data_IF_065925863201
#
_entry.id   IF_065925863201
#
_cell.length_a   1.000
_cell.length_b   1.000
_cell.length_c   1.000
_cell.angle_alpha   90.00
_cell.angle_beta   90.00
_cell.angle_gamma   90.00
#
_symmetry.space_group_name_H-M   'P 1'
#
loop_
_entity.id
_entity.type
_entity.pdbx_description
1 polymer ?
#
# COMPACT_ATOMS: atom_id res chain seq x y z
N UNK A 1 41.83 49.19 31.58
CA UNK A 1 41.21 49.73 32.41
C UNK A 1 41.98 49.15 34.27
N UNK A 2 42.02 50.11 34.77
CA UNK A 2 42.74 50.15 35.82
C UNK A 2 41.26 50.32 36.86
N UNK A 3 40.54 49.61 37.52
CA UNK A 3 39.35 50.03 38.82
C UNK A 3 39.80 49.36 39.74
N UNK A 4 40.48 49.67 41.42
CA UNK A 4 40.79 49.35 42.40
C UNK A 4 41.90 48.87 42.44
N UNK A 5 43.26 49.29 41.69
CA UNK A 5 44.28 48.76 41.70
C UNK A 5 45.01 47.35 41.33
N UNK A 6 43.97 47.66 40.25
CA UNK A 6 44.22 45.99 39.52
C UNK A 6 44.53 46.48 38.20
N UNK A 7 45.05 46.09 37.13
CA UNK A 7 45.64 46.43 36.13
C UNK A 7 45.72 45.15 35.61
N UNK A 8 45.15 45.17 34.32
CA UNK A 8 45.36 43.34 33.34
C UNK A 8 45.26 44.17 31.97
N UNK A 9 46.68 43.30 31.55
CA UNK A 9 47.17 43.94 30.41
C UNK A 9 47.26 42.34 29.57
N UNK A 10 46.90 41.93 28.04
CA UNK A 10 47.41 41.13 27.04
C UNK A 10 48.35 41.72 26.42
N UNK A 11 49.54 40.79 25.88
CA UNK A 11 50.37 41.30 25.22
C UNK A 11 51.01 39.71 24.98
N UNK A 12 51.95 39.87 23.25
CA UNK A 12 52.65 39.07 23.14
C UNK A 12 54.04 39.64 23.44
N UNK A 13 54.81 37.84 24.17
CA UNK A 13 55.91 37.87 24.32
C UNK A 13 57.06 37.69 23.35
N UNK A 14 58.15 38.39 23.12
CA UNK A 14 59.23 38.29 22.47
C UNK A 14 59.72 36.78 21.10
N UNK A 15 59.14 35.95 22.25
CA UNK A 15 58.86 34.54 21.95
C UNK A 15 57.64 34.39 21.13
N UNK A 16 56.49 34.84 20.75
CA UNK A 16 55.59 35.06 20.13
C UNK A 16 54.80 34.43 21.04
N UNK A 17 54.57 33.99 21.95
CA UNK A 17 53.72 33.37 23.16
C UNK A 17 52.67 34.65 23.56
N UNK A 18 51.23 34.30 23.61
CA UNK A 18 49.96 35.80 24.16
C UNK A 18 49.96 35.05 25.72
N UNK A 19 50.22 35.85 26.31
CA UNK A 19 50.75 36.05 27.61
C UNK A 19 49.53 37.19 28.42
N UNK A 20 48.54 36.71 29.21
CA UNK A 20 47.98 38.38 30.29
C UNK A 20 49.18 38.48 31.87
N UNK A 21 49.18 39.31 31.86
CA UNK A 21 49.74 39.72 33.03
C UNK A 21 48.37 40.75 33.63
N UNK A 22 47.91 40.31 35.02
CA UNK A 22 47.20 40.84 36.11
C UNK A 22 48.37 41.56 37.19
N UNK A 23 48.44 42.52 37.64
CA UNK A 23 49.27 43.54 38.27
C UNK A 23 48.25 44.20 39.48
N UNK A 24 48.50 44.18 40.68
CA UNK A 24 47.81 44.18 41.84
C UNK A 24 48.36 45.49 42.53
N UNK A 25 48.21 46.48 43.32
CA UNK A 25 48.80 46.97 43.97
C UNK A 25 48.69 46.85 45.23
N UNK A 26 49.81 46.61 46.38
CA UNK A 26 49.37 46.28 47.52
C UNK A 26 50.07 47.58 48.12
N UNK A 27 48.50 47.80 48.96
CA UNK A 27 48.62 49.36 49.83
C UNK A 27 49.36 49.26 50.91
N UNK A 28 49.94 47.82 51.56
CA UNK A 28 50.41 48.26 52.56
C UNK A 28 52.01 47.13 52.79
N UNK A 29 52.57 47.33 50.90
CA UNK A 29 54.10 46.55 51.28
C UNK A 29 54.85 47.13 52.16
N UNK A 30 56.30 46.57 52.42
CA UNK A 30 57.30 47.34 53.19
C UNK A 30 57.80 47.94 51.48
N UNK A 31 58.69 49.14 51.88
CA UNK A 31 59.56 49.89 50.71
C UNK A 31 59.86 49.58 50.02
N UNK A 32 60.03 48.02 49.58
CA UNK A 32 60.68 47.19 48.24
C UNK A 32 59.54 46.68 47.67
N UNK A 33 58.68 46.68 47.93
CA UNK A 33 57.12 45.84 46.70
C UNK A 33 56.12 46.78 46.51
N UNK A 34 55.87 47.27 45.89
CA UNK A 34 55.05 48.12 45.16
C UNK A 34 53.53 47.48 44.81
N UNK A 35 54.07 46.52 43.59
CA UNK A 35 53.59 46.13 42.94
C UNK A 35 53.17 44.92 42.46
N UNK A 36 52.56 43.52 42.85
CA UNK A 36 52.37 42.04 42.72
C UNK A 36 51.93 41.91 41.23
N UNK A 37 52.90 41.19 40.01
CA UNK A 37 52.64 40.62 38.51
C UNK A 37 52.40 38.80 38.60
N UNK A 38 51.42 38.69 38.05
CA UNK A 38 51.07 37.25 37.82
C UNK A 38 51.20 37.43 36.44
N UNK A 39 51.35 36.45 36.45
CA UNK A 39 51.66 36.45 34.01
C UNK A 39 51.07 34.57 34.11
N UNK A 40 50.41 34.64 33.05
CA UNK A 40 49.49 33.19 32.90
C UNK A 40 50.03 33.26 31.40
N UNK A 41 50.06 32.38 30.65
CA UNK A 41 49.69 32.04 28.98
C UNK A 41 48.32 31.44 28.54
N UNK A 42 48.41 32.52 27.90
CA UNK A 42 47.15 32.23 27.22
C UNK A 42 47.06 31.13 25.75
N UNK A 43 48.54 30.86 25.54
CA UNK A 43 48.47 29.84 24.48
C UNK A 43 47.70 28.46 24.51
N UNK A 44 48.48 28.15 25.83
CA UNK A 44 48.09 26.88 25.80
C UNK A 44 46.19 26.50 25.78
N UNK A 45 45.46 27.66 26.82
CA UNK A 45 44.21 27.61 26.50
C UNK A 45 43.90 28.20 24.78
N UNK A 46 44.15 28.90 24.22
CA UNK A 46 43.63 29.07 22.92
C UNK A 46 44.28 27.51 21.88
N UNK A 47 45.23 26.98 22.05
CA UNK A 47 45.08 25.64 21.81
C UNK A 47 43.65 24.70 21.98
N UNK A 48 43.48 24.70 23.00
CA UNK A 48 42.79 23.70 24.06
C UNK A 48 41.25 24.16 23.40
N UNK A 49 40.70 25.70 22.94
CA UNK A 49 40.03 25.88 22.59
C UNK A 49 39.54 25.35 20.96
N UNK A 50 41.10 25.67 20.50
CA UNK A 50 40.50 25.41 18.71
C UNK A 50 40.09 23.74 18.86
N UNK A 51 41.30 22.99 19.59
CA UNK A 51 41.12 21.91 19.60
C UNK A 51 39.57 21.31 20.12
N UNK A 52 38.61 21.70 20.86
CA UNK A 52 37.47 21.70 21.28
C UNK A 52 36.62 22.32 20.23
N UNK A 53 36.69 23.33 19.71
CA UNK A 53 36.17 23.68 18.35
C UNK A 53 35.91 22.59 17.00
N UNK A 54 37.27 22.06 16.79
CA UNK A 54 37.14 21.14 15.73
C UNK A 54 36.94 20.14 16.07
N UNK A 55 36.73 19.31 17.08
CA UNK A 55 36.10 18.19 18.09
C UNK A 55 34.83 18.46 17.47
N UNK A 56 34.00 20.04 17.75
CA UNK A 56 32.71 19.88 17.66
C UNK A 56 31.93 20.06 16.32
N UNK A 57 32.74 20.43 15.48
CA UNK A 57 32.63 20.24 14.38
C UNK A 57 32.44 19.32 13.38
N UNK A 58 33.63 18.42 13.98
CA UNK A 58 33.42 17.22 13.43
C UNK A 58 32.66 16.01 14.15
N UNK A 59 32.02 16.58 15.06
CA UNK A 59 30.45 15.81 15.68
C UNK A 59 29.63 16.44 15.15
N UNK A 60 29.53 17.32 14.60
CA UNK A 60 28.31 18.01 14.34
C UNK A 60 28.31 17.83 12.64
N UNK A 61 29.40 17.57 12.21
CA UNK A 61 29.41 17.00 10.63
C UNK A 61 29.23 15.70 10.54
N UNK A 62 29.50 14.83 11.32
CA UNK A 62 29.03 13.50 11.35
C UNK A 62 27.70 12.69 11.94
N UNK A 63 27.04 14.09 12.73
CA UNK A 63 25.47 14.17 12.77
C UNK A 63 24.84 14.67 11.62
N UNK A 64 24.96 15.40 11.04
CA UNK A 64 24.61 15.98 10.02
C UNK A 64 24.36 14.56 8.66
N UNK A 65 25.40 14.13 8.46
CA UNK A 65 25.77 12.83 7.45
C UNK A 65 24.62 12.13 8.07
N UNK A 66 24.79 11.52 9.38
CA UNK A 66 23.93 10.64 9.38
C UNK A 66 22.54 10.81 9.32
N UNK A 67 22.32 12.05 9.71
CA UNK A 67 20.50 12.34 9.56
C UNK A 67 20.29 12.41 8.15
N UNK A 68 21.18 12.37 7.12
CA UNK A 68 20.81 12.92 5.69
C UNK A 68 21.00 11.77 5.39
N UNK A 69 21.53 10.75 5.56
CA UNK A 69 21.80 9.42 4.82
C UNK A 69 20.59 8.60 5.78
N UNK A 70 20.14 8.42 6.88
CA UNK A 70 18.72 7.88 7.58
C UNK A 70 17.67 8.77 6.81
N UNK A 71 17.59 9.82 6.52
CA UNK A 71 16.26 10.77 5.94
C UNK A 71 16.16 10.08 4.02
N UNK A 72 17.58 9.62 3.53
CA UNK A 72 17.52 9.35 2.41
C UNK A 72 16.87 7.65 2.18
N UNK A 73 17.39 6.64 2.87
CA UNK A 73 16.63 5.54 3.53
C UNK A 73 15.49 5.41 3.72
N UNK A 74 15.04 6.06 4.61
CA UNK A 74 13.55 6.21 5.01
C UNK A 74 12.56 6.36 3.63
N UNK A 75 13.44 7.67 2.73
CA UNK A 75 12.19 8.28 1.88
C UNK A 75 12.19 6.65 0.73
N UNK A 76 13.54 5.63 0.55
CA UNK A 76 13.70 5.15 -0.51
C UNK A 76 12.80 3.66 -0.28
N UNK A 77 12.97 3.50 1.31
CA UNK A 77 12.79 2.44 1.66
C UNK A 77 11.47 2.25 2.29
N UNK A 78 10.39 3.36 2.45
CA UNK A 78 8.90 3.86 3.06
C UNK A 78 8.30 4.33 2.12
N UNK A 79 8.63 5.65 1.47
CA UNK A 79 7.81 6.30 1.13
C UNK A 79 7.71 6.75 -0.61
N UNK A 80 8.60 6.19 -0.88
CA UNK A 80 8.56 5.58 -2.67
C UNK A 80 7.18 4.59 -3.09
N UNK A 81 7.98 3.11 -2.08
CA UNK A 81 6.86 2.29 -2.37
C UNK A 81 5.61 2.24 -1.92
N UNK A 82 5.62 3.11 -0.67
CA UNK A 82 4.02 3.50 -0.31
C UNK A 82 3.04 4.29 -1.37
N UNK A 83 4.06 5.22 -2.32
CA UNK A 83 2.91 6.30 -3.16
C UNK A 83 3.37 5.18 -4.47
N UNK A 84 4.01 4.01 -5.07
CA UNK A 84 3.29 2.77 -5.54
C UNK A 84 2.26 2.22 -5.22
N UNK A 85 2.12 1.88 -4.22
CA UNK A 85 0.96 1.06 -3.38
C UNK A 85 -0.50 2.14 -3.56
N UNK A 86 -0.38 3.10 -3.38
CA UNK A 86 -1.32 4.31 -3.14
C UNK A 86 -1.49 4.01 -5.22
N UNK A 87 -0.97 4.16 -5.93
CA UNK A 87 -1.41 4.33 -7.04
C UNK A 87 -1.58 2.93 -8.02
N UNK A 88 -1.58 1.62 -7.66
CA UNK A 88 -1.44 0.68 -8.22
C UNK A 88 -2.63 0.37 -7.38
N UNK A 89 -3.48 0.72 -6.14
CA UNK A 89 -4.57 0.40 -5.62
C UNK A 89 -5.42 0.99 -6.47
N UNK A 90 -4.95 2.72 -6.55
CA UNK A 90 -5.91 3.43 -7.66
C UNK A 90 -6.22 2.83 -8.73
N UNK A 91 -5.21 2.22 -9.43
CA UNK A 91 -5.17 1.79 -10.75
C UNK A 91 -6.42 0.46 -11.04
N UNK A 92 -6.40 -0.24 -9.61
CA UNK A 92 -7.43 -1.44 -9.41
C UNK A 92 -8.63 -1.22 -9.38
N UNK A 93 -8.91 0.48 -8.54
CA UNK A 93 -10.00 0.61 -8.00
C UNK A 93 -10.73 1.15 -9.57
N UNK A 94 -10.25 1.37 -10.58
CA UNK A 94 -10.48 2.23 -11.75
C UNK A 94 -10.98 0.50 -12.97
N UNK A 95 -10.44 -0.70 -12.42
CA UNK A 95 -10.74 -1.59 -12.99
C UNK A 95 -9.35 -2.16 -13.50
N UNK A 96 -8.11 -1.76 -13.54
CA UNK A 96 -7.22 -1.71 -14.48
C UNK A 96 -6.33 -2.84 -13.80
N UNK A 97 -7.13 -4.35 -13.54
CA UNK A 97 -6.60 -5.18 -12.61
C UNK A 97 -5.69 -6.33 -13.30
N UNK A 98 -4.93 -5.66 -14.51
CA UNK A 98 -3.43 -6.29 -14.68
C UNK A 98 -2.40 -6.30 -13.84
N UNK A 99 -2.25 -4.67 -13.65
CA UNK A 99 -1.31 -4.02 -13.01
C UNK A 99 -0.59 -4.93 -11.40
N UNK A 100 0.43 -4.99 -11.27
CA UNK A 100 0.90 -5.79 -10.13
C UNK A 100 2.28 -4.89 -9.90
N UNK A 101 2.60 -4.96 -8.36
CA UNK A 101 3.56 -4.57 -7.96
C UNK A 101 4.79 -5.48 -7.60
N UNK A 102 6.25 -4.48 -8.30
CA UNK A 102 7.05 -5.12 -7.57
C UNK A 102 7.20 -6.06 -6.19
N UNK A 103 7.56 -7.44 -5.92
CA UNK A 103 8.02 -8.03 -4.71
C UNK A 103 9.03 -8.18 -5.08
N UNK A 104 10.05 -8.20 -3.66
CA UNK A 104 11.21 -8.20 -3.84
C UNK A 104 11.57 -9.86 -2.90
N UNK A 105 10.49 -10.67 -2.91
CA UNK A 105 10.50 -11.58 -1.61
C UNK A 105 10.98 -11.79 0.22
N UNK A 106 11.55 -10.11 -0.01
CA UNK A 106 11.56 -10.44 1.49
C UNK A 106 10.35 -10.63 2.44
N UNK A 107 10.07 -11.52 3.20
CA UNK A 107 9.24 -11.79 4.14
C UNK A 107 8.95 -11.06 5.32
N UNK A 108 10.52 -10.49 5.51
CA UNK A 108 10.91 -9.26 7.09
C UNK A 108 10.52 -7.88 7.02
N UNK A 109 9.90 -7.78 5.43
CA UNK A 109 9.71 -6.43 5.07
C UNK A 109 7.99 -6.10 5.26
N UNK A 110 7.60 -5.14 5.73
CA UNK A 110 6.18 -4.96 5.87
C UNK A 110 5.57 -4.47 5.10
N UNK A 111 6.33 -3.66 4.34
CA UNK A 111 6.26 -3.20 2.56
C UNK A 111 5.93 -4.10 1.60
N UNK A 112 6.97 -4.56 1.59
CA UNK A 112 6.80 -6.18 0.78
C UNK A 112 5.47 -7.40 0.82
N UNK A 113 5.26 -7.37 2.12
CA UNK A 113 3.68 -8.30 2.13
C UNK A 113 2.84 -7.24 1.83
N UNK A 114 2.71 -5.88 2.21
CA UNK A 114 1.51 -5.12 1.71
C UNK A 114 1.35 -5.27 0.26
N UNK A 115 2.82 -5.29 -0.20
CA UNK A 115 2.69 -4.98 -2.08
C UNK A 115 2.11 -7.08 -2.28
N UNK A 116 2.67 -7.82 -1.77
CA UNK A 116 2.09 -9.00 -1.81
C UNK A 116 0.53 -9.30 -1.54
N UNK A 117 0.27 -8.78 -0.46
CA UNK A 117 -1.37 -8.73 -0.30
C UNK A 117 -1.89 -7.99 -1.35
N UNK A 118 -1.80 -6.62 -1.48
CA UNK A 118 -2.74 -6.12 -2.87
C UNK A 118 -2.70 -7.10 -4.14
N UNK A 119 -1.24 -7.38 -4.17
CA UNK A 119 -1.32 -8.29 -5.94
C UNK A 119 -1.95 -9.37 -5.93
N UNK A 120 -2.42 -9.99 -4.40
CA UNK A 120 -3.52 -11.05 -4.29
C UNK A 120 -4.94 -10.60 -4.42
N UNK A 121 -5.06 -9.22 -3.92
CA UNK A 121 -6.33 -8.70 -3.93
C UNK A 121 -6.91 -8.41 -5.70
N UNK A 122 -5.39 -8.06 -6.06
CA UNK A 122 -6.02 -7.46 -7.69
C UNK A 122 -6.13 -8.68 -8.49
N UNK A 123 -5.44 -10.17 -8.14
CA UNK A 123 -5.59 -11.02 -8.30
C UNK A 123 -7.03 -11.94 -8.26
N UNK A 124 -7.52 -11.95 -7.35
CA UNK A 124 -9.03 -11.83 -6.97
C UNK A 124 -9.99 -11.18 -7.47
N UNK A 125 -10.04 -10.06 -8.00
CA UNK A 125 -10.76 -9.36 -8.32
C UNK A 125 -10.71 -9.78 -10.07
N UNK A 126 -9.44 -9.76 -10.64
CA UNK A 126 -9.42 -10.38 -12.15
C UNK A 126 -9.73 -11.45 -12.27
N UNK A 127 -9.64 -12.45 -11.68
CA UNK A 127 -10.74 -13.87 -11.04
C UNK A 127 -11.98 -13.81 -11.00
N UNK A 128 -12.83 -13.14 -10.13
CA UNK A 128 -13.76 -12.82 -10.09
C UNK A 128 -14.58 -12.20 -11.17
N UNK A 129 -13.95 -10.61 -12.23
CA UNK A 129 -14.27 -10.34 -13.34
C UNK A 129 -14.70 -11.44 -14.95
N UNK A 130 -13.46 -12.36 -14.88
CA UNK A 130 -13.19 -13.37 -16.09
C UNK A 130 -14.32 -14.10 -15.47
N UNK A 131 -14.71 -14.71 -14.26
CA UNK A 131 -15.98 -15.57 -14.32
C UNK A 131 -17.21 -15.00 -14.85
N UNK A 132 -17.24 -13.74 -13.94
CA UNK A 132 -18.68 -12.82 -14.54
C UNK A 132 -18.66 -13.04 -15.81
N UNK A 133 -17.71 -12.58 -16.61
CA UNK A 133 -17.93 -12.48 -18.17
C UNK A 133 -18.19 -13.50 -18.75
N UNK A 134 -17.35 -14.77 -18.51
CA UNK A 134 -17.66 -16.13 -19.11
C UNK A 134 -19.20 -16.82 -18.79
N UNK A 135 -19.65 -16.14 -17.64
CA UNK A 135 -20.77 -16.52 -16.94
C UNK A 135 -21.92 -15.68 -17.82
N UNK A 136 -21.64 -14.56 -17.90
CA UNK A 136 -22.93 -13.31 -19.21
C UNK A 136 -22.52 -14.22 -20.89
N UNK A 137 -21.56 -14.63 -21.18
CA UNK A 137 -21.72 -14.80 -22.40
C UNK A 137 -21.91 -16.20 -22.54
N UNK A 138 -22.07 -17.30 -21.51
CA UNK A 138 -22.83 -18.54 -21.29
C UNK A 138 -24.19 -18.02 -21.51
N UNK A 139 -24.24 -17.61 -20.58
CA UNK A 139 -25.82 -17.53 -20.53
C UNK A 139 -26.30 -16.89 -21.71
N UNK A 140 -26.07 -15.96 -22.20
CA UNK A 140 -26.43 -14.92 -23.86
C UNK A 140 -26.03 -16.05 -24.43
N UNK A 141 -25.50 -17.17 -24.53
CA UNK A 141 -25.57 -18.20 -25.73
C UNK A 141 -26.94 -19.38 -25.57
N UNK A 142 -27.02 -19.78 -24.56
CA UNK A 142 -27.77 -20.59 -23.91
C UNK A 142 -29.31 -19.89 -23.92
N UNK A 143 -29.54 -18.47 -24.00
CA UNK A 143 -30.51 -18.01 -24.48
C UNK A 143 -31.02 -17.76 -25.94
N UNK A 144 -29.95 -17.35 -26.47
CA UNK A 144 -29.75 -17.27 -28.21
C UNK A 144 -30.32 -18.62 -28.80
N UNK A 145 -29.95 -19.07 -28.21
CA UNK A 145 -30.17 -20.72 -29.16
C UNK A 145 -31.61 -21.04 -29.08
N UNK A 146 -32.82 -20.83 -28.16
CA UNK A 146 -34.06 -21.95 -27.90
C UNK A 146 -34.91 -20.11 -28.25
N UNK A 147 -34.28 -19.14 -28.06
CA UNK A 147 -34.90 -17.72 -28.94
C UNK A 147 -34.93 -17.79 -30.59
N UNK A 148 -33.74 -18.70 -31.27
CA UNK A 148 -33.86 -18.49 -32.45
C UNK A 148 -34.14 -19.60 -32.52
N UNK A 149 -34.59 -20.81 -32.43
CA UNK A 149 -35.68 -22.02 -32.70
C UNK A 149 -37.23 -21.14 -32.85
N UNK A 150 -37.36 -20.67 -31.58
CA UNK A 150 -38.81 -20.25 -31.07
C UNK A 150 -39.49 -18.98 -32.50
N UNK A 151 -38.24 -18.17 -32.65
CA UNK A 151 -38.72 -17.17 -33.64
C UNK A 151 -38.91 -17.69 -35.53
N UNK A 152 -37.80 -18.81 -35.48
CA UNK A 152 -37.82 -19.45 -37.05
C UNK A 152 -38.89 -20.15 -37.14
N UNK A 153 -39.73 -20.85 -35.80
CA UNK A 153 -40.86 -21.21 -36.27
C UNK A 153 -42.22 -20.76 -36.14
N UNK A 154 -42.29 -19.37 -35.30
CA UNK A 154 -43.15 -18.56 -35.63
C UNK A 154 -42.62 -17.91 -36.75
N UNK A 155 -42.31 -17.79 -37.33
CA UNK A 155 -42.06 -17.51 -39.11
C UNK A 155 -42.35 -18.57 -40.01
N UNK A 156 -41.99 -19.91 -39.88
CA UNK A 156 -42.88 -20.90 -40.74
C UNK A 156 -44.21 -20.45 -40.27
N UNK A 157 -45.06 -20.58 -39.34
CA UNK A 157 -46.02 -20.85 -38.97
C UNK A 157 -46.78 -19.96 -39.48
N UNK A 158 -46.15 -18.45 -39.42
CA UNK A 158 -46.69 -17.24 -40.45
C UNK A 158 -46.98 -17.60 -41.51
N UNK A 159 -46.54 -18.56 -42.48
CA UNK A 159 -46.47 -18.87 -43.73
C UNK A 159 -47.30 -20.07 -44.16
N UNK A 160 -48.06 -21.07 -42.90
CA UNK A 160 -48.76 -21.90 -42.68
C UNK A 160 -50.41 -21.25 -42.86
N UNK A 161 -50.99 -21.79 -43.89
CA UNK A 161 -52.37 -21.02 -43.90
C UNK A 161 -52.98 -22.44 -43.30
N UNK A 162 -52.67 -23.84 -43.17
CA UNK A 162 -53.77 -25.14 -42.53
C UNK A 162 -53.85 -25.31 -41.17
N UNK A 163 -54.02 -24.82 -39.88
CA UNK A 163 -54.27 -25.54 -38.62
C UNK A 163 -53.69 -27.10 -38.76
N UNK A 164 -54.37 -27.56 -39.39
CA UNK A 164 -54.41 -28.99 -39.38
C UNK A 164 -53.12 -29.76 -40.06
N UNK A 165 -52.39 -28.80 -40.66
CA UNK A 165 -50.53 -28.91 -41.22
C UNK A 165 -49.65 -30.03 -40.12
N UNK A 166 -48.94 -30.88 -40.53
CA UNK A 166 -48.71 -31.56 -39.54
C UNK A 166 -47.21 -30.59 -38.75
N UNK A 167 -47.06 -30.03 -39.46
CA UNK A 167 -45.81 -28.84 -39.30
C UNK A 167 -46.33 -27.24 -38.19
N UNK A 168 -47.74 -27.09 -38.51
CA UNK A 168 -48.02 -26.43 -37.55
C UNK A 168 -48.45 -26.76 -36.39
N UNK A 169 -48.58 -28.06 -35.96
CA UNK A 169 -48.77 -28.93 -34.59
C UNK A 169 -47.27 -28.94 -33.59
N UNK A 170 -46.29 -29.30 -34.83
CA UNK A 170 -45.04 -29.65 -34.41
C UNK A 170 -44.48 -28.13 -33.79
N UNK A 171 -44.60 -27.28 -35.21
CA UNK A 171 -44.18 -25.60 -34.75
C UNK A 171 -44.54 -25.50 -33.28
N UNK A 172 -45.92 -25.20 -33.22
CA UNK A 172 -46.55 -25.20 -31.65
C UNK A 172 -46.11 -25.74 -30.19
N UNK A 173 -45.70 -26.96 -30.22
CA UNK A 173 -44.87 -27.87 -29.80
C UNK A 173 -43.13 -27.77 -29.25
N UNK A 174 -42.55 -27.55 -30.51
CA UNK A 174 -41.32 -26.67 -30.26
C UNK A 174 -41.40 -25.59 -29.69
N UNK A 175 -41.84 -24.71 -29.99
CA UNK A 175 -42.37 -23.31 -28.95
C UNK A 175 -42.59 -23.36 -27.94
N UNK A 176 -43.95 -24.49 -27.46
CA UNK A 176 -44.09 -24.71 -26.31
C UNK A 176 -42.93 -25.08 -25.25
N UNK A 177 -42.04 -26.45 -26.09
CA UNK A 177 -40.67 -27.04 -25.42
C UNK A 177 -39.66 -25.86 -25.28
N UNK A 178 -39.20 -24.99 -26.01
CA UNK A 178 -38.04 -24.48 -25.98
C UNK A 178 -38.54 -22.99 -25.07
N UNK A 179 -40.14 -22.72 -24.85
CA UNK A 179 -40.57 -21.68 -23.96
C UNK A 179 -40.25 -22.29 -22.36
N UNK A 180 -40.68 -23.19 -22.36
CA UNK A 180 -40.55 -24.37 -20.97
C UNK A 180 -38.95 -24.46 -20.44
N UNK A 181 -38.34 -24.62 -21.31
CA UNK A 181 -36.52 -24.78 -21.00
C UNK A 181 -36.24 -23.89 -20.80
N UNK A 182 -36.48 -22.14 -21.77
CA UNK A 182 -36.49 -20.53 -21.06
C UNK A 182 -36.64 -20.33 -19.61
N UNK A 183 -37.93 -21.03 -19.14
CA UNK A 183 -38.31 -20.85 -18.30
C UNK A 183 -37.46 -21.39 -17.08
N UNK A 184 -37.34 -22.65 -16.81
CA UNK A 184 -36.59 -23.23 -16.16
C UNK A 184 -35.10 -22.41 -16.32
N UNK A 185 -34.43 -22.20 -17.48
CA UNK A 185 -33.21 -22.00 -17.04
C UNK A 185 -33.34 -20.65 -16.32
N UNK A 186 -34.01 -19.43 -16.26
CA UNK A 186 -34.25 -18.26 -15.44
C UNK A 186 -34.20 -18.75 -14.08
N UNK A 187 -35.75 -19.51 -13.14
CA UNK A 187 -35.27 -20.22 -12.54
C UNK A 187 -34.09 -20.56 -11.67
N UNK A 188 -33.27 -21.44 -12.21
CA UNK A 188 -31.33 -21.75 -12.27
C UNK A 188 -30.74 -20.51 -11.92
N UNK A 189 -31.02 -19.40 -12.98
CA UNK A 189 -30.52 -18.44 -12.46
C UNK A 189 -30.58 -17.50 -11.56
N UNK A 190 -31.95 -17.18 -11.03
CA UNK A 190 -32.35 -16.78 -10.06
C UNK A 190 -32.10 -17.26 -9.30
N UNK A 191 -31.84 -18.81 -8.77
CA UNK A 191 -31.69 -19.80 -7.38
C UNK A 191 -29.89 -19.74 -7.56
N UNK A 192 -29.51 -19.67 -8.17
CA UNK A 192 -27.78 -19.89 -8.56
C UNK A 192 -27.64 -17.81 -7.93
N UNK A 193 -27.81 -16.46 -8.17
CA UNK A 193 -28.08 -15.56 -7.44
C UNK A 193 -28.48 -14.97 -6.19
N UNK A 194 -29.36 -16.26 -5.80
CA UNK A 194 -29.84 -16.36 -4.24
C UNK A 194 -29.10 -17.01 -3.22
N UNK A 195 -28.00 -18.35 -3.90
CA UNK A 195 -26.74 -19.05 -3.16
C UNK A 195 -25.86 -17.96 -2.95
N UNK A 196 -25.71 -17.16 -4.37
CA UNK A 196 -24.36 -16.36 -4.15
C UNK A 196 -24.61 -15.20 -3.40
N UNK A 197 -25.65 -14.83 -3.23
CA UNK A 197 -26.07 -13.56 -1.76
C UNK A 197 -26.47 -14.15 -0.62
N UNK A 198 -25.66 -15.34 -0.63
CA UNK A 198 -26.15 -16.37 1.65
C UNK A 198 -27.60 -15.87 1.25
N UNK A 199 -28.66 -15.91 1.04
CA UNK A 199 -30.02 -15.78 1.10
C UNK A 199 -30.51 -17.18 1.08
N UNK A 200 -30.27 -17.93 0.43
CA UNK A 200 -30.76 -19.80 0.70
C UNK A 200 -30.31 -19.61 2.14
N UNK A 201 -31.57 -20.08 2.70
CA UNK A 201 -30.99 -20.58 4.02
C UNK A 201 -31.57 -22.35 3.74
N UNK A 202 -30.26 -23.09 4.02
CA UNK A 202 -30.42 -24.55 4.40
C UNK A 202 -31.16 -24.79 5.32
N UNK A 203 -32.33 -25.63 5.72
CA UNK A 203 -32.95 -26.50 6.11
C UNK A 203 -32.64 -28.17 6.21
N UNK A 204 -31.51 -28.16 6.66
CA UNK A 204 -30.52 -29.47 7.17
C UNK A 204 -31.40 -30.44 7.79
N UNK A 205 -32.32 -31.54 7.46
CA UNK A 205 -33.04 -32.13 8.29
C UNK A 205 -32.56 -33.77 7.83
N UNK A 206 -32.51 -34.44 8.75
CA UNK A 206 -32.08 -35.58 8.41
C UNK A 206 -33.16 -36.80 7.36
N UNK A 207 -32.66 -37.49 6.56
CA UNK A 207 -33.10 -37.81 5.46
C UNK A 207 -32.80 -39.45 5.34
N UNK A 208 -33.91 -40.07 5.24
CA UNK A 208 -33.14 -41.13 4.78
C UNK A 208 -33.27 -41.53 3.38
N UNK A 209 -32.06 -41.91 3.05
CA UNK A 209 -31.43 -41.61 1.83
C UNK A 209 -31.54 -42.61 0.70
N UNK A 210 -32.35 -43.81 1.42
CA UNK A 210 -32.68 -45.19 0.61
C UNK A 210 -33.54 -44.72 -0.35
N UNK A 211 -34.99 -44.57 0.96
CA UNK A 211 -36.52 -43.99 0.19
C UNK A 211 -36.22 -43.06 -0.81
N UNK A 212 -35.76 -42.09 -0.43
CA UNK A 212 -35.63 -40.67 -1.55
C UNK A 212 -34.78 -41.80 -2.94
N UNK A 213 -33.29 -42.21 -2.94
CA UNK A 213 -32.99 -43.18 -4.11
C UNK A 213 -34.16 -43.98 -4.40
N UNK A 214 -35.37 -44.77 -4.18
CA UNK A 214 -36.39 -45.26 -4.69
C UNK A 214 -37.49 -44.79 -5.37
N UNK A 215 -37.93 -43.72 -4.21
CA UNK A 215 -38.86 -42.61 -5.20
C UNK A 215 -38.27 -42.17 -6.40
N UNK A 216 -36.79 -41.64 -6.38
CA UNK A 216 -36.15 -41.12 -7.62
C UNK A 216 -35.92 -42.31 -8.85
N UNK A 217 -36.32 -43.13 -8.74
CA UNK A 217 -35.99 -44.42 -9.75
C UNK A 217 -37.31 -45.09 -10.71
N UNK A 218 -38.81 -44.65 -9.39
CA UNK A 218 -39.81 -45.75 -9.79
C UNK A 218 -40.40 -44.15 -10.87
#
# INVERSE_FOLDING_TARGET
EASDGLGVAVYRTQSGELVMAACYLVPYAAEDVAAMRLVTSLTLVGAQIKNALAVSVVIAAVILAFTVMSGLYFIRSIVVPLGQVERTAASIARGELDVRLPVTGNEHDEVDRLRGTINQMAEGLEETEKMKNEFISSVSHELRTPLTSIRGWVETLRTLDDPADENYRKGLEIINNETGRLYNMVEELLDFSRLQNGRIRMDCRPLDLVAELTDAVL
#
